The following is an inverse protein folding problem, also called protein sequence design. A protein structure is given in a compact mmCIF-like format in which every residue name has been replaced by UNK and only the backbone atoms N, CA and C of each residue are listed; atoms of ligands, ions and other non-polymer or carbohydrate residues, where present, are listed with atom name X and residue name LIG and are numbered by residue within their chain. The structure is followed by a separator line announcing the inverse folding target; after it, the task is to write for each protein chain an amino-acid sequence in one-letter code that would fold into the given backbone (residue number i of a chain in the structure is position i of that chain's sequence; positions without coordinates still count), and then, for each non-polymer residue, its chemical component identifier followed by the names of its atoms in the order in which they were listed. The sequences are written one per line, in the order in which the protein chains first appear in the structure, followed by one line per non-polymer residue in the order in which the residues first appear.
data_IF_063927279596
#
_entry.id   IF_063927279596
#
_cell.length_a   1.000
_cell.length_b   1.000
_cell.length_c   1.000
_cell.angle_alpha   90.00
_cell.angle_beta   90.00
_cell.angle_gamma   90.00
#
_symmetry.space_group_name_H-M   'P 1'
#
loop_
_entity.id
_entity.type
_entity.pdbx_description
1 polymer ?
#
# COMPACT_ATOMS: atom_id res chain seq x y z
N UNK A 1 -24.79 -11.19 -11.51
CA UNK A 1 -25.30 -9.80 -11.49
C UNK A 1 -24.57 -8.89 -10.60
N UNK A 2 -23.48 -8.48 -11.44
CA UNK A 2 -22.83 -7.46 -10.68
C UNK A 2 -21.58 -6.43 -11.96
N UNK A 3 -21.88 -6.75 -12.98
CA UNK A 3 -21.32 -6.88 -14.34
C UNK A 3 -21.88 -5.31 -15.24
N UNK A 4 -22.66 -4.45 -14.53
CA UNK A 4 -23.02 -3.36 -14.39
C UNK A 4 -22.49 -2.02 -13.34
N UNK A 5 -21.74 -2.58 -12.31
CA UNK A 5 -21.18 -1.56 -11.24
C UNK A 5 -20.18 -0.78 -11.84
N UNK A 6 -19.54 -1.32 -12.41
CA UNK A 6 -17.53 -0.75 -12.40
C UNK A 6 -17.13 -0.11 -13.55
N UNK A 7 -17.34 -0.47 -14.34
CA UNK A 7 -16.79 0.41 -15.85
C UNK A 7 -16.84 1.81 -15.96
N UNK A 8 -18.49 2.15 -16.24
CA UNK A 8 -18.50 3.29 -16.61
C UNK A 8 -19.17 4.57 -15.53
N UNK A 9 -19.72 3.88 -14.35
CA UNK A 9 -20.32 4.36 -13.40
C UNK A 9 -18.52 4.97 -12.23
N UNK A 10 -17.94 4.31 -12.41
CA UNK A 10 -16.47 4.54 -11.99
C UNK A 10 -16.03 5.90 -12.24
N UNK A 11 -15.66 6.01 -13.50
CA UNK A 11 -15.33 6.96 -14.68
C UNK A 11 -16.15 8.21 -14.37
N UNK A 12 -17.31 8.15 -14.57
CA UNK A 12 -18.19 9.11 -13.84
C UNK A 12 -18.28 9.99 -12.51
N UNK A 13 -17.82 9.06 -11.23
CA UNK A 13 -17.25 9.36 -9.71
C UNK A 13 -16.08 10.02 -10.11
N UNK A 14 -15.21 9.39 -11.11
CA UNK A 14 -13.80 10.08 -11.16
C UNK A 14 -13.90 11.49 -11.80
N UNK A 15 -14.61 11.42 -12.88
CA UNK A 15 -14.65 13.19 -13.39
C UNK A 15 -15.88 14.25 -12.48
N UNK A 16 -16.87 13.28 -11.36
CA UNK A 16 -17.23 14.47 -10.87
C UNK A 16 -16.16 15.03 -9.68
N UNK A 17 -15.65 14.31 -8.74
CA UNK A 17 -14.22 14.14 -8.02
C UNK A 17 -13.69 15.41 -8.64
N UNK A 18 -12.75 14.90 -9.36
CA UNK A 18 -11.91 15.32 -10.53
C UNK A 18 -12.43 17.09 -10.75
N UNK A 19 -13.38 17.38 -11.11
CA UNK A 19 -14.28 19.24 -11.04
C UNK A 19 -14.67 19.05 -10.07
N UNK A 20 -15.14 18.79 -8.84
CA UNK A 20 -14.87 19.52 -7.44
C UNK A 20 -13.60 19.77 -6.49
N UNK A 21 -12.13 18.75 -6.83
CA UNK A 21 -11.15 18.65 -6.28
C UNK A 21 -9.98 19.39 -6.99
N UNK A 22 -10.15 19.30 -8.38
CA UNK A 22 -9.57 19.92 -9.57
C UNK A 22 -8.20 17.87 -10.21
N UNK A 23 -7.88 18.56 -11.48
CA UNK A 23 -6.93 17.54 -11.84
C UNK A 23 -5.68 17.27 -10.86
N UNK A 24 -5.12 18.47 -10.25
CA UNK A 24 -4.17 18.56 -9.24
C UNK A 24 -4.06 18.41 -7.62
N UNK A 25 -5.27 18.22 -7.44
CA UNK A 25 -5.64 18.11 -6.16
C UNK A 25 -5.62 16.31 -5.64
N UNK A 26 -6.20 15.94 -6.17
CA UNK A 26 -6.15 14.20 -6.46
C UNK A 26 -4.98 13.79 -5.89
N UNK A 27 -4.32 13.59 -7.52
CA UNK A 27 -2.76 12.96 -7.63
C UNK A 27 -1.79 13.38 -6.50
N UNK A 28 -1.98 14.72 -6.06
CA UNK A 28 -0.89 15.15 -4.67
C UNK A 28 -1.86 14.62 -3.55
N UNK A 29 -2.68 14.25 -2.91
CA UNK A 29 -3.30 13.92 -2.16
C UNK A 29 -3.11 12.71 -1.46
N UNK A 30 -3.31 11.67 -2.93
CA UNK A 30 -2.56 10.39 -3.20
C UNK A 30 -1.77 10.02 -2.81
N UNK A 31 -0.41 10.93 -3.62
CA UNK A 31 0.63 10.67 -3.57
C UNK A 31 1.14 10.84 -1.76
N UNK A 32 0.54 11.51 -1.28
CA UNK A 32 0.89 12.28 0.39
C UNK A 32 0.27 11.05 1.39
N UNK A 33 -0.73 10.61 1.43
CA UNK A 33 -1.35 9.29 1.83
C UNK A 33 -1.07 8.25 1.09
N UNK A 34 -0.08 7.95 0.03
CA UNK A 34 0.12 6.76 -0.51
C UNK A 34 1.73 6.67 0.30
N UNK A 35 2.26 7.73 0.19
CA UNK A 35 3.81 7.81 1.16
C UNK A 35 3.58 7.56 2.65
N UNK A 36 2.66 7.88 3.45
CA UNK A 36 2.32 7.37 4.62
C UNK A 36 1.93 5.87 4.86
N UNK A 37 1.24 5.36 3.99
CA UNK A 37 0.83 3.85 3.59
C UNK A 37 2.03 3.44 3.98
N UNK A 38 2.93 3.41 2.89
CA UNK A 38 4.51 2.95 2.44
C UNK A 38 5.10 2.73 3.48
N UNK A 39 5.18 3.69 4.15
CA UNK A 39 6.12 3.78 5.86
C UNK A 39 5.92 3.11 6.23
N UNK A 40 4.50 2.96 6.76
CA UNK A 40 3.62 2.11 7.76
C UNK A 40 4.13 0.72 7.49
N UNK A 41 3.72 0.40 5.83
CA UNK A 41 3.60 -0.73 5.49
C UNK A 41 5.34 -1.76 5.44
N UNK A 42 5.92 -0.98 5.56
CA UNK A 42 7.74 -1.08 5.01
C UNK A 42 8.08 -1.70 6.56
N UNK A 43 7.37 -0.61 8.05
CA UNK A 43 7.80 -1.10 9.12
C UNK A 43 7.15 -2.21 9.68
N UNK A 44 5.47 -2.50 9.32
CA UNK A 44 5.01 -3.66 9.59
C UNK A 44 5.37 -4.86 8.82
N UNK A 45 6.35 -4.49 7.53
CA UNK A 45 6.65 -5.70 6.83
C UNK A 45 8.13 -6.05 7.46
N UNK A 46 8.73 -5.31 8.12
CA UNK A 46 10.41 -5.62 8.90
C UNK A 46 10.02 -6.27 10.18
N UNK A 47 9.10 -6.09 10.90
CA UNK A 47 8.16 -6.97 12.23
C UNK A 47 7.96 -8.26 11.96
N UNK A 48 7.50 -8.60 10.39
CA UNK A 48 6.90 -9.62 10.18
C UNK A 48 8.24 -10.78 9.56
N UNK A 49 9.10 -9.94 9.47
CA UNK A 49 10.07 -11.18 8.57
C UNK A 49 11.29 -10.59 9.62
N UNK A 50 11.27 -10.26 9.94
CA UNK A 50 11.66 -10.64 11.74
C UNK A 50 11.43 -11.95 12.86
N UNK A 51 10.24 -12.14 12.63
CA UNK A 51 9.45 -13.06 12.91
C UNK A 51 9.31 -14.40 11.94
N UNK A 52 10.33 -14.70 11.19
CA UNK A 52 10.36 -15.75 9.71
C UNK A 52 11.39 -16.03 9.40
N UNK A 53 13.08 -15.44 9.84
CA UNK A 53 14.45 -15.60 9.53
C UNK A 53 14.90 -16.47 10.66
N UNK A 54 14.39 -16.15 12.08
CA UNK A 54 15.27 -16.50 13.20
C UNK A 54 15.15 -18.23 13.52
N UNK A 55 14.66 -19.00 12.63
CA UNK A 55 15.12 -20.32 12.96
C UNK A 55 15.52 -21.13 11.69
N UNK A 56 16.49 -20.67 11.16
CA UNK A 56 17.56 -20.99 9.85
C UNK A 56 18.66 -20.68 9.60
N UNK A 57 18.93 -20.40 10.91
CA UNK A 57 20.93 -19.97 10.98
C UNK A 57 21.36 -19.72 12.43
N UNK A 58 21.73 -21.24 12.68
CA UNK A 58 22.16 -21.23 13.78
C UNK A 58 23.57 -21.90 13.05
N UNK A 59 24.36 -20.82 13.40
CA UNK A 59 25.74 -21.12 12.75
C UNK A 59 26.49 -21.73 14.32
N UNK A 60 26.54 -23.07 13.99
CA UNK A 60 27.57 -24.06 14.85
C UNK A 60 28.86 -23.28 14.39
N UNK A 61 28.99 -22.58 15.24
CA UNK A 61 30.60 -21.66 15.81
C UNK A 61 31.07 -21.59 17.15
N UNK A 62 31.80 -22.48 17.45
CA UNK A 62 32.17 -22.17 18.89
C UNK A 62 31.72 -23.84 19.65
N UNK A 63 32.38 -24.70 19.66
CA UNK A 63 32.49 -25.34 20.89
C UNK A 63 33.62 -26.02 20.49
N UNK A 64 34.88 -25.38 21.15
CA UNK A 64 36.02 -26.77 21.81
C UNK A 64 36.80 -27.17 20.53
#
# INVERSE_FOLDING_TARGET
MLHNLTGWHALIVLAILLLVFGSTKLPSLAKGVGQSLRILKDEVREDKTASTTDDATVPYRQAS
#
